data_IF_294354106112
#
_entry.id   IF_294354106112
#
_cell.length_a   1.000
_cell.length_b   1.000
_cell.length_c   1.000
_cell.angle_alpha   90.00
_cell.angle_beta   90.00
_cell.angle_gamma   90.00
#
_symmetry.space_group_name_H-M   'P 1'
#
loop_
_entity.id
_entity.type
_entity.pdbx_description
1 polymer ?
#
# COMPACT_ATOMS: atom_id res chain seq x y z
N UNK A 1 -14.53 -17.28 19.21
CA UNK A 1 -13.10 -17.62 18.72
C UNK A 1 -12.72 -15.76 19.06
N UNK A 2 -11.72 -15.91 19.72
CA UNK A 2 -10.88 -14.61 20.19
C UNK A 2 -10.18 -14.24 19.38
N UNK A 3 -10.29 -13.18 18.32
CA UNK A 3 -10.21 -11.72 18.63
C UNK A 3 -8.55 -11.60 18.23
N UNK A 4 -7.95 -12.20 17.25
CA UNK A 4 -6.72 -11.24 16.73
C UNK A 4 -7.27 -10.90 15.05
N UNK A 5 -7.35 -9.51 14.96
CA UNK A 5 -7.87 -9.41 13.46
C UNK A 5 -6.02 -9.37 12.66
N UNK A 6 -5.92 -10.69 12.00
CA UNK A 6 -4.66 -10.33 11.21
C UNK A 6 -5.37 -10.23 9.48
N UNK A 7 -4.79 -8.91 8.98
CA UNK A 7 -4.65 -9.35 7.36
C UNK A 7 -4.47 -10.46 6.59
N UNK A 8 -4.76 -11.25 5.63
CA UNK A 8 -4.49 -11.99 4.77
C UNK A 8 -3.22 -11.61 4.24
N UNK A 9 -2.04 -12.33 4.18
CA UNK A 9 -0.84 -12.44 2.73
C UNK A 9 0.17 -11.82 3.86
N UNK A 10 1.15 -10.89 3.28
CA UNK A 10 2.46 -10.27 3.99
C UNK A 10 2.17 -9.10 4.05
N UNK A 11 2.91 -7.95 4.79
CA UNK A 11 2.94 -6.42 4.46
C UNK A 11 4.29 -6.10 5.09
N UNK A 12 4.89 -4.78 3.83
CA UNK A 12 6.05 -4.34 3.75
C UNK A 12 5.86 -3.19 4.01
N UNK A 13 5.57 -2.38 5.11
CA UNK A 13 5.58 -0.83 5.58
C UNK A 13 6.95 -0.39 5.29
N UNK A 14 7.25 1.27 5.02
CA UNK A 14 8.15 2.06 4.92
C UNK A 14 9.11 1.50 3.47
N UNK A 15 8.29 1.17 2.33
CA UNK A 15 8.82 0.20 1.23
C UNK A 15 9.64 1.21 0.53
N UNK A 16 9.99 2.34 0.36
CA UNK A 16 10.79 3.51 -0.25
C UNK A 16 11.60 3.70 1.18
N UNK A 17 11.97 3.44 2.30
CA UNK A 17 12.51 3.53 3.45
C UNK A 17 14.05 3.22 2.89
N UNK A 18 14.80 2.33 3.34
CA UNK A 18 16.06 1.54 2.95
C UNK A 18 15.96 1.40 1.94
N UNK A 19 17.81 1.70 1.19
CA UNK A 19 17.69 0.61 -0.40
C UNK A 19 17.31 -0.54 -0.85
N UNK A 20 17.39 -1.55 0.93
CA UNK A 20 17.70 -2.76 0.62
C UNK A 20 16.22 -3.34 0.78
N UNK A 21 15.24 -2.35 1.37
CA UNK A 21 13.98 -2.65 1.98
C UNK A 21 13.08 -3.58 1.06
N UNK A 22 12.96 -3.14 -0.32
CA UNK A 22 12.57 -3.49 -1.22
C UNK A 22 12.91 -4.33 -2.17
N UNK A 23 14.14 -4.43 -2.66
CA UNK A 23 14.94 -5.85 -2.92
C UNK A 23 14.47 -7.42 -1.97
N UNK A 24 14.63 -6.83 -0.46
CA UNK A 24 14.35 -7.98 0.54
C UNK A 24 13.44 -8.09 0.69
N UNK A 25 11.87 -7.82 0.37
CA UNK A 25 10.83 -7.74 0.81
C UNK A 25 10.44 -8.80 -0.61
N UNK A 26 10.72 -8.07 -1.98
CA UNK A 26 10.71 -9.41 -3.00
C UNK A 26 11.45 -10.29 -3.18
N UNK A 27 13.06 -10.25 -2.64
CA UNK A 27 13.28 -11.94 -2.26
C UNK A 27 12.86 -12.54 -1.86
N UNK A 28 12.14 -12.73 -0.55
CA UNK A 28 11.71 -13.32 0.43
C UNK A 28 10.42 -13.36 -0.21
N UNK A 29 9.44 -12.97 -0.93
CA UNK A 29 8.32 -13.79 -1.74
C UNK A 29 9.09 -14.60 -3.00
N UNK A 30 10.01 -13.92 -3.43
CA UNK A 30 10.27 -15.28 -4.75
C UNK A 30 11.09 -16.39 -4.14
N UNK A 31 11.35 -16.91 -2.66
CA UNK A 31 11.88 -17.60 -2.23
C UNK A 31 11.03 -17.97 -1.64
N UNK A 32 9.76 -17.74 -1.33
CA UNK A 32 8.52 -18.66 -0.74
C UNK A 32 8.66 -18.57 0.57
N UNK A 33 9.65 -17.36 1.33
CA UNK A 33 10.02 -17.48 2.72
C UNK A 33 8.88 -17.03 3.23
N UNK A 34 8.22 -15.76 2.82
CA UNK A 34 7.22 -15.12 3.36
C UNK A 34 6.00 -15.13 1.71
N UNK A 35 4.91 -14.84 2.22
CA UNK A 35 3.44 -15.23 1.39
C UNK A 35 3.22 -13.82 0.60
N UNK A 36 3.11 -13.19 -0.54
CA UNK A 36 2.62 -12.22 -1.38
C UNK A 36 1.86 -11.61 -0.08
N UNK A 37 2.31 -10.20 -0.56
CA UNK A 37 1.06 -9.03 0.07
C UNK A 37 1.58 -7.70 -0.39
N UNK A 38 1.32 -7.05 0.18
CA UNK A 38 1.25 -5.30 0.22
C UNK A 38 2.35 -4.60 0.82
N UNK A 39 2.67 -3.76 -0.12
CA UNK A 39 4.36 -2.85 0.61
C UNK A 39 3.31 -1.31 0.56
N UNK A 40 4.00 -0.41 1.32
CA UNK A 40 3.97 0.37 1.48
C UNK A 40 4.89 1.73 1.92
N UNK A 41 4.67 2.42 1.15
CA UNK A 41 5.92 3.60 1.27
C UNK A 41 5.21 5.20 2.39
N UNK A 42 6.75 5.23 3.10
CA UNK A 42 6.00 5.94 3.74
C UNK A 42 4.77 7.13 3.74
N UNK A 43 4.48 7.75 4.87
CA UNK A 43 3.16 7.95 4.71
C UNK A 43 1.57 7.45 3.79
N UNK A 44 2.08 6.47 3.74
CA UNK A 44 0.29 5.62 2.89
C UNK A 44 -0.05 4.82 3.96
N UNK A 45 -1.42 4.90 4.45
CA UNK A 45 -1.93 4.01 4.88
C UNK A 45 -3.08 3.04 4.59
N UNK A 46 -3.60 2.17 4.55
CA UNK A 46 -4.72 1.07 3.54
C UNK A 46 -6.05 1.10 4.71
N UNK A 47 -7.05 1.31 4.04
CA UNK A 47 -8.35 1.11 5.07
C UNK A 47 -9.08 -0.58 4.65
N UNK A 48 -8.42 -1.23 5.62
CA UNK A 48 -9.58 -2.39 5.40
C UNK A 48 -10.63 -2.77 5.91
N UNK A 49 -12.16 -2.83 5.73
CA UNK A 49 -12.77 -3.42 6.04
C UNK A 49 -13.23 -4.68 5.93
N UNK A 50 -13.23 -6.02 6.99
CA UNK A 50 -13.81 -7.57 6.46
C UNK A 50 -12.72 -7.97 5.53
N UNK A 51 -11.54 -7.74 6.31
CA UNK A 51 -9.87 -8.33 4.90
C UNK A 51 -10.15 -7.97 3.54
N UNK A 52 -11.37 -6.82 3.08
CA UNK A 52 -11.16 -6.15 1.90
C UNK A 52 -10.68 -4.70 1.85
N UNK A 53 -10.03 -4.38 1.15
CA UNK A 53 -9.41 -2.91 0.62
C UNK A 53 -10.23 -1.88 0.65
N UNK A 54 -11.02 -1.29 0.92
CA UNK A 54 -11.69 0.01 1.16
C UNK A 54 -11.24 1.47 0.35
N UNK A 55 -10.02 1.87 0.90
CA UNK A 55 -9.15 2.80 0.63
C UNK A 55 -7.37 2.43 0.91
N UNK A 56 -6.50 3.55 -0.14
CA UNK A 56 -5.40 3.25 0.21
C UNK A 56 -5.40 4.99 0.09
N UNK A 57 -4.66 5.85 1.29
CA UNK A 57 -4.36 6.95 0.95
C UNK A 57 -2.84 7.27 1.36
N UNK A 58 -2.67 8.75 1.29
CA UNK A 58 -0.98 9.32 1.58
C UNK A 58 -1.49 10.46 2.07
N UNK A 59 -0.75 11.24 3.19
CA UNK A 59 -0.29 12.20 3.64
C UNK A 59 1.35 13.21 2.70
N UNK A 60 1.62 12.15 1.27
CA UNK A 60 2.75 12.96 0.68
C UNK A 60 2.02 12.43 -0.91
N UNK A 61 2.04 13.38 -1.58
CA UNK A 61 1.77 14.03 -3.30
C UNK A 61 2.12 12.15 -4.29
N UNK A 62 3.85 11.79 -3.62
CA UNK A 62 4.27 10.83 -4.37
C UNK A 62 4.12 8.98 -3.84
N UNK A 63 3.91 9.14 -2.53
CA UNK A 63 3.97 8.24 -1.67
C UNK A 63 2.96 6.99 -2.22
N UNK A 64 2.92 5.83 -2.43
CA UNK A 64 2.61 4.75 -3.28
C UNK A 64 2.38 3.57 -2.04
N UNK A 65 1.10 2.87 -2.63
CA UNK A 65 0.59 1.51 -2.17
C UNK A 65 1.35 0.28 -3.04
N UNK A 66 1.61 -0.76 -3.06
CA UNK A 66 2.05 -1.79 -4.19
C UNK A 66 1.48 -3.35 -3.58
N UNK A 67 0.46 -3.80 -4.72
CA UNK A 67 0.20 -5.12 -4.32
C UNK A 67 2.11 -6.50 -4.93
N UNK A 68 2.26 -6.87 -4.06
CA UNK A 68 3.73 -7.94 -4.31
C UNK A 68 3.59 -9.28 -4.36
N UNK A 69 3.78 -9.74 -5.50
CA UNK A 69 3.84 -11.49 -5.53
C UNK A 69 4.80 -12.03 -6.49
N UNK A 70 4.80 -13.48 -6.54
CA UNK A 70 5.75 -14.08 -7.46
C UNK A 70 5.12 -14.62 -8.54
N UNK A 71 4.89 -14.57 -9.87
CA UNK A 71 4.67 -15.37 -11.16
C UNK A 71 5.83 -15.56 -12.16
N UNK A 72 6.55 -16.75 -12.01
CA UNK A 72 7.83 -16.65 -12.78
C UNK A 72 8.80 -15.44 -12.94
N UNK A 73 8.45 -14.84 -11.83
CA UNK A 73 9.43 -13.72 -11.94
C UNK A 73 8.85 -12.63 -10.63
N UNK A 74 8.97 -11.78 -10.12
CA UNK A 74 8.44 -10.82 -9.32
C UNK A 74 7.67 -9.91 -10.31
N UNK A 75 6.57 -9.69 -9.78
CA UNK A 75 5.77 -8.48 -10.02
C UNK A 75 5.12 -7.64 -8.84
N UNK A 76 5.32 -6.23 -8.97
CA UNK A 76 4.44 -5.43 -8.00
C UNK A 76 3.80 -4.45 -9.50
N UNK A 77 2.21 -4.29 -8.26
CA UNK A 77 1.49 -3.39 -9.00
C UNK A 77 0.90 -2.40 -8.37
N UNK A 78 1.64 -0.81 -8.94
CA UNK A 78 1.15 0.03 -7.70
C UNK A 78 -0.50 0.35 -7.87
N UNK A 79 -1.15 0.37 -6.38
CA UNK A 79 -2.23 0.57 -6.48
C UNK A 79 -2.82 1.60 -6.14
N UNK A 80 -4.09 2.19 -6.59
CA UNK A 80 -4.87 3.60 -6.47
C UNK A 80 -4.71 3.89 -5.20
N UNK A 81 -3.95 5.28 -5.32
CA UNK A 81 -3.35 6.39 -3.67
C UNK A 81 -3.96 7.46 -3.85
N UNK A 82 -4.88 8.04 -2.96
CA UNK A 82 -5.72 9.31 -2.81
C UNK A 82 -4.39 9.95 -1.36
N UNK A 83 -4.03 10.90 -2.42
CA UNK A 83 -3.48 12.31 -1.53
C UNK A 83 -4.51 12.76 -0.89
N UNK A 84 -4.29 12.99 0.30
CA UNK A 84 -5.02 13.51 1.33
C UNK A 84 -4.79 15.25 1.50
N UNK A 85 -3.86 15.54 1.03
CA UNK A 85 -3.48 16.65 1.19
C UNK A 85 -4.47 17.95 0.77
N UNK A 86 -3.98 19.32 0.80
CA UNK A 86 -5.12 19.95 -0.23
C UNK A 86 -5.21 20.45 -1.53
N UNK A 87 -6.22 19.74 -1.92
CA UNK A 87 -6.52 19.59 -3.41
C UNK A 87 -6.78 21.04 -3.25
N UNK A 88 -6.46 21.71 -4.34
CA UNK A 88 -7.04 23.48 -4.89
C UNK A 88 -8.00 23.42 -5.18
N UNK A 89 -9.25 23.86 -4.30
CA UNK A 89 -10.41 24.16 -4.28
C UNK A 89 -10.85 23.96 -6.26
N UNK A 90 -12.01 22.93 -6.01
CA UNK A 90 -12.85 22.80 -6.69
C UNK A 90 -13.71 24.10 -6.60
N UNK A 91 -13.96 25.47 -7.01
CA UNK A 91 -14.51 26.28 -7.05
C UNK A 91 -16.13 26.27 -7.11
N UNK A 92 -16.54 26.15 -5.93
CA UNK A 92 -18.31 26.41 -6.24
C UNK A 92 -18.70 27.93 -6.53
N UNK A 93 -19.35 27.65 -7.94
CA UNK A 93 -19.73 29.11 -7.81
C UNK A 93 -20.52 30.12 -6.56
N UNK A 94 -20.84 30.60 -6.07
CA UNK A 94 -21.35 31.42 -5.32
C UNK A 94 -22.48 31.88 -5.88
N UNK A 95 -23.76 31.30 -5.58
CA UNK A 95 -24.99 31.83 -6.21
C UNK A 95 -25.50 33.06 -5.43
N UNK A 96 -25.61 34.02 -6.74
CA UNK A 96 -25.83 35.68 -6.55
C UNK A 96 -27.07 35.33 -5.15
#
# INVERSE_FOLDING_TARGET
>A
MEGFFQIKGSNCPHYDGEIDRRPSYQKLIATTKIKPGIATDDGVAIHFINQEIQRIVSSRPDAKAYKVYYDKKILEIELETKYLGCQKEQSFPQKL
#
